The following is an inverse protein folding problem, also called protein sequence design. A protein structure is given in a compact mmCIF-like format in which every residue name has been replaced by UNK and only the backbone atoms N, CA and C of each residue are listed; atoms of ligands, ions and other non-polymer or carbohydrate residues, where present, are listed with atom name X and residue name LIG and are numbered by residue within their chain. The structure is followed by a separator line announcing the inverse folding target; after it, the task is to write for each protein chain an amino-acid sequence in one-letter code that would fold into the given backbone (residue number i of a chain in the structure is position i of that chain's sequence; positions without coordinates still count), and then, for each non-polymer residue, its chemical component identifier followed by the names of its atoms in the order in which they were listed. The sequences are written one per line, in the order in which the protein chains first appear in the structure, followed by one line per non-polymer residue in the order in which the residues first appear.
data_IF_715384075737
#
_entry.id   IF_715384075737
#
_cell.length_a   1.000
_cell.length_b   1.000
_cell.length_c   1.000
_cell.angle_alpha   90.00
_cell.angle_beta   90.00
_cell.angle_gamma   90.00
#
_symmetry.space_group_name_H-M   'P 1'
#
loop_
_entity.id
_entity.type
_entity.pdbx_description
1 polymer ?
#
# COMPACT_ATOMS: atom_id res chain seq x y z
N UNK A 1 -25.94 -19.79 -6.49
CA UNK A 1 -26.71 -18.91 -6.05
C UNK A 1 -26.12 -18.94 -4.82
N UNK A 2 -25.81 -20.02 -4.39
CA UNK A 2 -25.60 -20.29 -2.73
C UNK A 2 -24.00 -19.82 -2.77
N UNK A 3 -23.26 -19.55 -3.94
CA UNK A 3 -21.59 -19.17 -3.43
C UNK A 3 -21.91 -17.77 -3.86
N UNK A 4 -22.37 -17.10 -3.97
CA UNK A 4 -22.56 -15.82 -3.71
C UNK A 4 -22.73 -14.74 -2.76
N UNK A 5 -24.09 -15.55 -2.03
CA UNK A 5 -24.50 -15.73 -0.92
C UNK A 5 -23.52 -15.98 0.44
N UNK A 6 -23.11 -16.67 0.32
CA UNK A 6 -21.44 -17.20 1.19
C UNK A 6 -20.65 -16.04 1.12
N UNK A 7 -20.32 -15.85 -0.11
CA UNK A 7 -19.65 -14.70 -0.23
C UNK A 7 -19.52 -12.98 0.29
N UNK A 8 -20.84 -13.22 0.06
CA UNK A 8 -21.93 -11.64 0.78
C UNK A 8 -21.59 -11.47 2.61
N UNK A 9 -22.58 -12.98 2.94
CA UNK A 9 -21.85 -13.27 4.24
C UNK A 9 -20.83 -13.06 5.32
N UNK A 10 -19.64 -13.55 4.27
CA UNK A 10 -18.81 -13.30 4.99
C UNK A 10 -17.70 -12.37 4.86
N UNK A 11 -18.37 -11.93 3.73
CA UNK A 11 -17.16 -9.95 3.60
C UNK A 11 -18.54 -8.99 4.69
N UNK A 12 -19.65 -9.30 4.72
CA UNK A 12 -20.41 -8.37 5.71
C UNK A 12 -19.82 -9.07 7.10
N UNK A 13 -19.57 -10.43 7.91
CA UNK A 13 -18.93 -10.47 8.48
C UNK A 13 -17.41 -10.06 9.16
N UNK A 14 -16.80 -10.01 7.97
CA UNK A 14 -15.47 -9.21 8.11
C UNK A 14 -15.78 -7.95 8.04
N UNK A 15 -16.44 -6.98 8.13
CA UNK A 15 -16.98 -5.46 7.96
C UNK A 15 -17.05 -5.30 9.78
N UNK A 16 -17.72 -6.46 10.36
CA UNK A 16 -18.35 -6.16 11.88
C UNK A 16 -16.59 -5.85 12.48
N UNK A 17 -15.67 -6.61 12.01
CA UNK A 17 -14.55 -6.48 12.96
C UNK A 17 -13.38 -5.40 12.35
N UNK A 18 -13.94 -4.57 10.79
CA UNK A 18 -13.53 -3.79 10.59
C UNK A 18 -13.12 -2.62 11.73
N UNK A 19 -11.82 -1.60 11.48
CA UNK A 19 -11.62 -0.99 12.18
C UNK A 19 -12.34 0.70 12.07
N UNK A 20 -13.64 1.08 12.49
CA UNK A 20 -14.46 1.94 12.19
C UNK A 20 -13.71 3.55 12.22
N UNK A 21 -11.71 3.65 12.38
CA UNK A 21 -11.77 4.90 12.96
C UNK A 21 -11.19 5.18 11.39
N UNK A 22 -10.53 4.23 10.57
CA UNK A 22 -10.40 4.40 9.12
C UNK A 22 -11.11 4.02 8.46
N UNK A 23 -12.49 3.50 8.36
CA UNK A 23 -13.61 3.43 6.90
C UNK A 23 -13.57 4.31 6.24
N UNK A 24 -13.48 5.29 6.13
CA UNK A 24 -13.75 6.63 5.12
C UNK A 24 -12.25 6.81 4.52
N UNK A 25 -11.36 6.03 4.78
CA UNK A 25 -9.79 6.28 4.63
C UNK A 25 -10.01 6.16 3.55
N UNK A 26 -8.74 6.91 2.23
CA UNK A 26 -9.05 6.33 0.68
C UNK A 26 -8.63 4.85 0.81
N UNK A 27 -8.98 4.20 -0.16
CA UNK A 27 -8.60 2.83 -0.23
C UNK A 27 -9.07 2.08 0.49
N UNK A 28 -9.47 2.10 1.91
CA UNK A 28 -9.74 1.46 2.86
C UNK A 28 -11.49 0.81 2.42
N UNK A 29 -12.26 1.64 2.57
CA UNK A 29 -13.65 1.44 2.19
C UNK A 29 -14.10 -0.10 1.62
N UNK A 30 -13.65 -0.42 0.37
CA UNK A 30 -13.13 -1.60 -0.02
C UNK A 30 -12.52 -2.64 -0.49
N UNK A 31 -11.82 -3.44 -0.67
CA UNK A 31 -11.12 -3.97 -1.06
C UNK A 31 -10.78 -4.24 -2.68
N UNK A 32 -11.77 -3.65 -3.37
CA UNK A 32 -11.92 -3.46 -4.65
C UNK A 32 -11.06 -2.76 -5.78
N UNK A 33 -11.12 -2.02 -5.17
CA UNK A 33 -9.96 -0.79 -5.36
C UNK A 33 -8.62 -1.28 -5.71
N UNK A 34 -8.69 -1.51 -4.74
CA UNK A 34 -6.81 -2.46 -4.25
C UNK A 34 -6.49 -3.54 -5.39
N UNK A 35 -7.91 -4.33 -5.66
CA UNK A 35 -6.98 -5.23 -6.23
C UNK A 35 -7.65 -4.83 -7.89
N UNK A 36 -8.33 -4.11 -8.03
CA UNK A 36 -7.91 -3.30 -9.41
C UNK A 36 -6.99 -2.51 -9.76
N UNK A 37 -6.26 -1.81 -8.52
CA UNK A 37 -4.73 -1.65 -8.99
C UNK A 37 -3.92 -2.34 -9.24
N UNK A 38 -3.56 -3.66 -8.13
CA UNK A 38 -2.99 -5.13 -8.50
C UNK A 38 -3.03 -5.36 -9.92
N UNK A 39 -4.36 -6.15 -10.09
CA UNK A 39 -4.51 -6.52 -11.60
C UNK A 39 -4.26 -5.49 -13.12
N UNK A 40 -4.09 -4.58 -12.69
CA UNK A 40 -3.41 -3.37 -13.72
C UNK A 40 -2.23 -3.25 -13.56
N UNK A 41 -1.84 -3.32 -12.22
CA UNK A 41 -0.50 -3.47 -12.04
C UNK A 41 0.44 -4.47 -13.24
N UNK A 42 -0.13 -5.97 -12.86
CA UNK A 42 0.20 -7.18 -13.06
C UNK A 42 0.30 -7.35 -14.63
N UNK A 43 -1.08 -6.78 -15.51
CA UNK A 43 -1.52 -6.65 -16.65
C UNK A 43 -0.14 -5.51 -17.66
N UNK A 44 0.29 -4.49 -16.96
CA UNK A 44 1.11 -3.64 -17.54
C UNK A 44 2.63 -4.60 -17.42
N UNK A 45 2.57 -4.69 -15.71
CA UNK A 45 4.25 -5.54 -15.96
C UNK A 45 4.53 -6.99 -16.56
N UNK A 46 3.22 -7.52 -16.97
CA UNK A 46 3.77 -9.09 -17.54
C UNK A 46 3.51 -8.88 -19.29
N UNK A 47 2.32 -7.97 -19.65
CA UNK A 47 2.17 -7.71 -20.77
C UNK A 47 2.01 -6.67 -21.50
N UNK A 48 1.43 -5.49 -21.09
CA UNK A 48 1.65 -4.09 -21.93
C UNK A 48 2.73 -3.76 -21.87
N UNK A 49 3.18 -3.63 -20.61
CA UNK A 49 4.70 -3.27 -20.71
C UNK A 49 5.85 -3.66 -21.64
N UNK A 50 6.21 -4.82 -21.55
CA UNK A 50 7.02 -5.73 -22.36
C UNK A 50 6.77 -5.41 -23.86
N UNK A 51 5.41 -5.68 -24.11
CA UNK A 51 5.07 -5.79 -25.51
C UNK A 51 5.19 -4.21 -26.07
N UNK A 52 4.96 -3.15 -25.53
CA UNK A 52 4.99 -1.78 -25.62
C UNK A 52 6.81 -1.30 -25.88
N UNK A 53 7.80 -2.05 -25.07
CA UNK A 53 9.05 -1.97 -25.29
C UNK A 53 9.64 -2.91 -26.15
N UNK A 54 8.94 -3.98 -26.63
CA UNK A 54 9.97 -4.19 -27.79
C UNK A 54 10.31 -3.84 -28.87
N UNK A 55 9.58 -2.83 -29.78
CA UNK A 55 9.82 -1.96 -30.35
C UNK A 55 10.70 -0.48 -30.26
N UNK A 56 10.86 -0.23 -29.03
CA UNK A 56 11.42 1.11 -27.90
C UNK A 56 13.10 1.16 -27.95
N UNK A 57 13.58 2.24 -27.85
CA UNK A 57 14.86 1.90 -27.05
C UNK A 57 14.37 1.97 -25.86
N UNK A 58 15.21 1.27 -24.81
CA UNK A 58 14.98 1.80 -23.03
C UNK A 58 14.73 3.18 -22.78
N UNK A 59 13.59 3.58 -22.40
CA UNK A 59 13.69 5.02 -21.63
C UNK A 59 14.93 5.26 -20.51
N UNK A 60 15.11 6.52 -20.79
CA UNK A 60 15.97 7.37 -19.20
C UNK A 60 15.04 8.16 -18.84
N UNK A 61 15.46 8.44 -17.26
CA UNK A 61 14.70 8.59 -16.66
C UNK A 61 15.62 9.92 -15.62
N UNK A 62 16.75 9.91 -15.97
CA UNK A 62 17.54 11.01 -15.40
C UNK A 62 17.53 11.42 -13.81
N UNK A 63 16.80 12.76 -13.76
CA UNK A 63 16.42 13.24 -12.52
C UNK A 63 15.87 12.62 -11.88
N UNK A 64 14.46 11.73 -12.26
CA UNK A 64 13.83 11.65 -11.52
C UNK A 64 13.64 10.20 -10.89
N UNK A 65 14.49 9.32 -11.34
CA UNK A 65 14.61 8.18 -10.54
C UNK A 65 15.49 8.41 -9.65
N UNK A 66 16.36 9.25 -8.78
CA UNK A 66 16.75 9.60 -7.99
C UNK A 66 15.92 10.38 -7.07
N UNK A 67 15.11 11.36 -7.56
CA UNK A 67 14.09 12.18 -6.54
C UNK A 67 13.18 11.41 -6.35
N UNK A 68 12.51 10.33 -6.66
CA UNK A 68 11.45 9.32 -6.74
C UNK A 68 12.24 8.48 -5.17
N UNK A 69 13.24 8.02 -5.93
CA UNK A 69 13.91 7.24 -4.44
C UNK A 69 13.68 7.84 -3.03
N UNK A 70 14.56 8.81 -3.39
CA UNK A 70 14.87 9.77 -2.13
C UNK A 70 13.03 10.45 -1.57
N UNK A 71 12.39 10.74 -2.44
CA UNK A 71 11.03 10.72 -1.44
C UNK A 71 10.05 9.67 -1.12
N UNK A 72 10.46 8.19 -1.72
CA UNK A 72 10.40 7.04 -0.41
C UNK A 72 10.78 7.04 0.35
N UNK A 73 12.24 7.37 0.52
CA UNK A 73 13.20 7.32 2.01
C UNK A 73 12.36 8.27 2.66
N UNK A 74 12.18 9.63 1.79
CA UNK A 74 11.35 10.33 3.24
C UNK A 74 10.07 10.05 4.04
N UNK A 75 9.35 9.24 2.87
CA UNK A 75 8.05 8.96 3.05
C UNK A 75 8.03 7.21 4.35
N UNK A 76 9.52 6.65 4.08
CA UNK A 76 9.66 5.69 5.02
C UNK A 76 10.00 5.92 5.88
N UNK A 77 10.88 6.52 6.54
CA UNK A 77 11.21 7.81 7.39
C UNK A 77 10.24 8.29 8.10
N UNK A 78 9.21 8.83 7.41
CA UNK A 78 7.98 9.44 8.17
C UNK A 78 6.71 8.57 8.90
N UNK A 79 6.93 7.85 8.06
CA UNK A 79 5.92 6.63 8.89
C UNK A 79 6.37 5.81 9.95
N UNK A 80 8.11 5.73 10.17
CA UNK A 80 8.89 4.97 11.26
C UNK A 80 8.44 5.92 12.28
N UNK A 81 8.70 7.49 11.93
CA UNK A 81 8.65 8.42 13.17
C UNK A 81 6.98 8.35 13.28
N UNK A 82 5.98 8.04 12.79
CA UNK A 82 4.50 8.66 13.06
C UNK A 82 4.36 7.28 14.17
N UNK A 83 4.58 5.98 13.76
CA UNK A 83 4.61 4.66 14.72
C UNK A 83 5.52 5.10 15.65
N UNK A 84 6.29 5.00 15.66
CA UNK A 84 7.66 4.81 17.15
C UNK A 84 6.92 5.59 18.06
N UNK A 85 6.93 7.23 17.48
CA UNK A 85 6.45 7.96 18.77
C UNK A 85 4.72 7.94 18.97
N UNK A 86 4.02 7.55 18.31
CA UNK A 86 2.44 7.17 18.48
C UNK A 86 2.89 6.25 19.55
N UNK A 87 3.27 4.88 19.25
CA UNK A 87 3.23 3.92 19.88
C UNK A 87 4.35 3.89 21.32
N UNK A 88 5.21 4.74 21.23
CA UNK A 88 5.75 4.76 22.90
C UNK A 88 4.89 6.11 23.69
N UNK A 89 4.31 7.36 22.97
CA UNK A 89 3.48 7.58 23.58
C UNK A 89 2.11 7.32 24.24
N UNK A 90 1.33 6.31 23.16
CA UNK A 90 0.44 5.51 23.66
C UNK A 90 0.88 4.90 24.79
N UNK A 91 2.29 4.10 25.17
CA UNK A 91 2.78 2.76 26.00
C UNK A 91 2.23 2.16 25.41
N UNK A 92 2.65 1.54 24.08
CA UNK A 92 2.01 0.06 23.73
C UNK A 92 3.30 -1.03 24.51
N UNK A 93 2.98 -1.83 24.56
CA UNK A 93 3.89 -3.19 25.27
C UNK A 93 4.57 -3.64 23.43
N UNK A 94 5.81 -3.74 23.30
CA UNK A 94 6.60 -4.43 22.50
C UNK A 94 6.33 -5.74 22.38
N UNK A 95 5.35 -6.65 23.18
CA UNK A 95 5.48 -7.81 23.17
C UNK A 95 4.10 -7.91 22.68
N UNK A 96 2.62 -7.66 23.48
CA UNK A 96 1.70 -7.59 22.91
C UNK A 96 0.71 -6.37 23.98
N UNK A 97 0.05 -5.83 22.41
CA UNK A 97 -0.86 -4.40 22.57
C UNK A 97 -2.23 -4.80 21.90
N UNK A 98 -3.31 -4.96 22.57
CA UNK A 98 -4.77 -5.02 21.94
C UNK A 98 -4.75 -3.60 21.55
N UNK A 99 -5.85 -3.73 19.77
CA UNK A 99 -6.16 -3.07 19.30
C UNK A 99 -7.29 -2.13 20.19
N UNK A 100 -7.30 -1.00 19.87
CA UNK A 100 -8.48 -0.47 21.30
C UNK A 100 -9.02 0.43 20.00
N UNK A 101 -10.47 -0.47 19.08
CA UNK A 101 -10.85 0.02 17.83
C UNK A 101 -12.28 1.41 18.45
N UNK A 102 -12.05 1.16 19.67
CA UNK A 102 -13.64 2.02 19.99
C UNK A 102 -12.81 3.63 20.59
N UNK A 103 -11.67 3.81 20.73
CA UNK A 103 -10.54 4.82 20.93
C UNK A 103 -10.04 5.94 20.11
N UNK A 104 -10.40 6.89 20.46
CA UNK A 104 -10.12 7.86 19.50
C UNK A 104 -8.71 8.54 19.76
N UNK A 105 -7.73 8.13 20.95
CA UNK A 105 -6.91 8.57 21.48
C UNK A 105 -5.93 9.10 20.23
N UNK A 106 -5.18 10.14 20.85
CA UNK A 106 -4.68 11.13 19.62
C UNK A 106 -3.55 10.17 19.34
N UNK A 107 -2.54 9.49 19.97
CA UNK A 107 -1.22 9.04 19.87
C UNK A 107 -1.62 7.21 19.42
N UNK A 108 -2.55 6.51 19.34
CA UNK A 108 -3.26 5.49 18.58
C UNK A 108 -3.42 6.00 16.89
N UNK A 109 -4.25 6.89 17.16
CA UNK A 109 -4.75 7.75 15.34
C UNK A 109 -3.14 7.92 14.67
N UNK A 110 -2.01 8.37 15.15
CA UNK A 110 -1.05 8.45 14.56
C UNK A 110 -0.66 7.41 14.46
N UNK A 111 -0.46 6.17 15.10
CA UNK A 111 -0.10 4.73 14.60
C UNK A 111 -1.14 4.69 13.95
N UNK A 112 -2.32 4.77 13.60
CA UNK A 112 -3.60 4.22 12.33
C UNK A 112 -2.92 5.24 10.84
N UNK A 113 -2.82 6.01 10.94
CA UNK A 113 -2.27 7.14 9.69
C UNK A 113 -1.09 6.88 9.69
N UNK A 114 0.14 5.68 10.63
CA UNK A 114 0.98 5.72 10.09
C UNK A 114 1.05 4.34 9.33
N UNK A 115 0.49 3.64 9.38
CA UNK A 115 0.04 1.88 9.10
C UNK A 115 -0.74 2.45 7.62
N UNK A 116 -1.65 3.93 7.88
CA UNK A 116 -2.14 3.65 5.88
C UNK A 116 -0.99 4.57 5.54
N UNK A 117 -0.27 5.21 5.67
CA UNK A 117 0.72 5.45 4.86
C UNK A 117 1.50 4.86 4.76
N UNK A 118 2.04 3.56 5.19
CA UNK A 118 2.76 2.56 4.89
C UNK A 118 2.08 1.38 3.82
N UNK A 119 0.66 1.35 4.03
CA UNK A 119 -0.34 0.91 2.50
C UNK A 119 -0.41 2.01 1.30
N UNK A 120 -0.16 3.19 1.44
CA UNK A 120 0.18 3.62 -0.14
C UNK A 120 1.28 3.32 -0.31
N UNK A 121 2.31 3.60 0.62
CA UNK A 121 3.69 3.35 0.12
C UNK A 121 3.92 1.63 -0.64
N UNK A 122 3.42 1.12 -0.47
CA UNK A 122 3.53 -0.23 -0.98
C UNK A 122 2.86 -0.50 -2.14
N UNK A 123 2.00 0.84 -2.72
CA UNK A 123 0.95 1.50 -3.67
C UNK A 123 2.45 1.44 -4.39
N UNK A 124 3.10 2.89 -4.02
CA UNK A 124 3.95 3.75 -4.54
C UNK A 124 5.19 2.58 -5.39
N UNK A 125 5.42 1.83 -4.39
CA UNK A 125 6.77 0.78 -5.04
C UNK A 125 6.24 -0.14 -5.82
N UNK A 126 5.13 -0.61 -5.92
CA UNK A 126 4.56 -1.12 -7.33
C UNK A 126 4.82 -0.23 -8.29
N UNK A 127 5.18 0.93 -8.28
CA UNK A 127 5.72 1.98 -9.98
C UNK A 127 6.94 1.47 -10.05
N UNK A 128 8.06 0.86 -8.86
CA UNK A 128 9.36 0.64 -9.45
C UNK A 128 9.52 -0.59 -10.56
N UNK A 129 9.01 -1.72 -10.28
CA UNK A 129 8.74 -2.91 -11.31
C UNK A 129 8.43 -2.09 -12.47
N UNK A 130 7.36 -1.56 -12.83
CA UNK A 130 6.90 -0.69 -13.86
C UNK A 130 8.19 0.35 -14.68
N UNK A 131 9.13 0.95 -13.51
CA UNK A 131 9.85 1.77 -14.31
C UNK A 131 10.95 1.03 -14.73
N UNK A 132 11.49 -0.33 -14.16
CA UNK A 132 11.87 -1.08 -14.71
C UNK A 132 11.93 -1.86 -15.77
N UNK A 133 10.26 -2.26 -15.88
CA UNK A 133 9.81 -2.69 -17.31
C UNK A 133 10.39 -1.66 -18.32
N UNK A 134 9.95 -0.24 -18.57
CA UNK A 134 10.77 0.71 -19.34
C UNK A 134 11.29 1.04 -19.08
N UNK A 135 12.44 0.64 -18.27
CA UNK A 135 14.17 0.39 -18.57
C UNK A 135 14.83 -0.32 -19.21
N UNK A 136 14.08 -1.56 -19.99
CA UNK A 136 14.22 -3.05 -20.39
C UNK A 136 15.27 -3.20 -19.69
N UNK A 137 15.44 -2.92 -17.97
CA UNK A 137 15.89 -3.58 -17.10
C UNK A 137 15.62 -4.76 -16.50
N UNK A 138 15.44 -6.09 -17.69
CA UNK A 138 14.59 -7.13 -17.09
C UNK A 138 15.52 -8.39 -16.09
N UNK A 139 16.32 -8.18 -15.97
CA UNK A 139 17.22 -9.00 -15.44
C UNK A 139 17.20 -8.69 -13.34
N UNK A 140 16.58 -7.21 -12.95
CA UNK A 140 16.09 -6.88 -11.64
C UNK A 140 14.57 -7.03 -11.62
N UNK A 141 14.01 -7.63 -12.56
CA UNK A 141 12.32 -8.63 -12.19
C UNK A 141 12.25 -10.14 -11.80
N UNK A 142 13.08 -10.46 -10.72
CA UNK A 142 13.17 -11.45 -10.35
C UNK A 142 11.93 -11.99 -9.35
#
# INVERSE_FOLDING_TARGET
MDSINRLSAFYDWTLTLADKRVAKWPLIESPLPTIAIVVCYLAFVVYIGPKFMRKRKAMDFGLFLPAYNFALVALNYYILHEVVTGSYRANYSYICTPLRSDSYDPNEMKVANGVWWYYISKIIELCDTVLFTLRKRDRQIT
#
